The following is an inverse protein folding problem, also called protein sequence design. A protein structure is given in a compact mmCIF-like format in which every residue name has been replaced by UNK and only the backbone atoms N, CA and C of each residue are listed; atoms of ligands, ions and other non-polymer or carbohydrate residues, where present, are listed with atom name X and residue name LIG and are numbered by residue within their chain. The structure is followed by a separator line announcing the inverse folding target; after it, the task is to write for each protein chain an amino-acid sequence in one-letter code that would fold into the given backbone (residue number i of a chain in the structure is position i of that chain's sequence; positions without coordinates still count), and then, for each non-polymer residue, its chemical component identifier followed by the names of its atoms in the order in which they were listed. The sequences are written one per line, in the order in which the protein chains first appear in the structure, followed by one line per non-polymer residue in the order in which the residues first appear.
data_IF_174436679934
#
_entry.id   IF_174436679934
#
_cell.length_a   1.000
_cell.length_b   1.000
_cell.length_c   1.000
_cell.angle_alpha   90.00
_cell.angle_beta   90.00
_cell.angle_gamma   90.00
#
_symmetry.space_group_name_H-M   'P 1'
#
loop_
_entity.id
_entity.type
_entity.pdbx_description
1 polymer ?
#
# COMPACT_ATOMS: atom_id res chain seq x y z
N UNK A 1 0.78 39.58 -18.40
CA UNK A 1 -0.01 38.77 -19.87
C UNK A 1 -0.69 37.65 -18.78
N UNK A 2 -1.84 37.87 -19.38
CA UNK A 2 -3.02 37.08 -18.79
C UNK A 2 -2.57 35.54 -18.33
N UNK A 3 -2.94 34.67 -17.81
CA UNK A 3 -3.21 33.87 -17.23
C UNK A 3 -4.30 32.86 -18.58
N UNK A 4 -3.33 32.06 -19.78
CA UNK A 4 -4.06 31.58 -20.90
C UNK A 4 -3.25 31.45 -22.44
N UNK A 5 -1.83 31.95 -22.13
CA UNK A 5 -1.56 32.08 -23.99
C UNK A 5 -0.23 31.30 -23.73
N UNK A 6 -0.59 30.00 -23.58
CA UNK A 6 0.08 28.75 -24.11
C UNK A 6 -0.28 28.50 -25.59
N UNK A 7 -0.04 28.21 -26.51
CA UNK A 7 -0.41 27.95 -27.77
C UNK A 7 -0.32 26.39 -27.33
N UNK A 8 -1.66 25.96 -28.12
CA UNK A 8 -1.97 23.94 -28.14
C UNK A 8 -0.71 23.69 -28.90
N UNK A 9 -0.21 22.91 -28.66
CA UNK A 9 1.16 22.06 -29.23
C UNK A 9 0.88 20.30 -29.46
N UNK A 10 1.17 20.24 -30.45
CA UNK A 10 0.98 18.22 -30.71
C UNK A 10 2.18 18.32 -30.89
N UNK A 11 3.10 17.67 -29.54
CA UNK A 11 4.37 17.16 -30.03
C UNK A 11 4.78 15.55 -29.49
N UNK A 12 5.66 14.98 -30.59
CA UNK A 12 6.19 13.29 -30.87
C UNK A 12 7.16 13.59 -29.93
N UNK A 13 7.36 13.01 -28.84
CA UNK A 13 8.43 13.35 -27.52
C UNK A 13 8.77 11.83 -27.14
N UNK A 14 9.96 11.58 -27.03
CA UNK A 14 10.46 10.15 -26.36
C UNK A 14 10.89 10.65 -24.70
N UNK A 15 10.36 9.73 -24.15
CA UNK A 15 10.70 9.19 -22.78
C UNK A 15 11.49 8.89 -22.69
N UNK A 16 12.45 10.13 -21.45
CA UNK A 16 13.65 9.97 -20.92
C UNK A 16 13.91 9.35 -19.61
N UNK A 17 13.00 9.14 -18.52
CA UNK A 17 13.07 8.07 -17.66
C UNK A 17 11.83 7.82 -16.89
N UNK A 18 11.31 7.11 -15.75
CA UNK A 18 10.31 7.35 -15.20
C UNK A 18 10.53 7.37 -13.62
N UNK A 19 9.95 8.82 -13.13
CA UNK A 19 10.45 8.51 -11.51
C UNK A 19 9.92 7.69 -10.50
N UNK A 20 9.98 7.95 -9.14
CA UNK A 20 9.48 6.59 -8.09
C UNK A 20 8.33 6.76 -8.21
N UNK A 21 7.19 7.37 -8.38
CA UNK A 21 6.21 7.20 -8.76
C UNK A 21 5.75 6.78 -9.40
N UNK A 22 6.18 5.92 -10.64
CA UNK A 22 5.96 5.81 -11.95
C UNK A 22 5.90 6.57 -13.27
N UNK A 23 5.73 8.14 -12.84
CA UNK A 23 5.36 9.08 -13.87
C UNK A 23 6.86 9.46 -15.19
N UNK A 24 6.61 9.37 -16.63
CA UNK A 24 7.58 9.19 -17.26
C UNK A 24 7.87 10.85 -17.12
N UNK A 25 8.94 11.22 -17.50
CA UNK A 25 9.29 12.71 -18.35
C UNK A 25 10.27 12.56 -19.14
N UNK A 26 9.88 14.00 -20.01
CA UNK A 26 10.84 14.36 -20.93
C UNK A 26 11.07 15.65 -21.10
N UNK A 27 12.29 16.21 -21.27
CA UNK A 27 12.88 17.52 -21.67
C UNK A 27 13.16 17.64 -22.47
N UNK A 28 11.56 18.44 -23.58
CA UNK A 28 11.69 18.83 -24.44
C UNK A 28 12.18 20.04 -24.69
N UNK A 29 13.48 20.45 -25.55
CA UNK A 29 13.36 21.69 -26.46
C UNK A 29 12.92 22.01 -27.54
N UNK A 30 12.57 23.38 -27.55
CA UNK A 30 12.13 23.98 -28.57
C UNK A 30 13.17 24.50 -29.94
N UNK A 31 12.87 24.50 -31.05
CA UNK A 31 14.04 25.10 -31.92
C UNK A 31 13.80 26.32 -31.99
N UNK A 32 14.91 27.15 -32.17
CA UNK A 32 15.52 28.33 -31.95
C UNK A 32 13.88 29.25 -33.06
N UNK A 33 13.89 28.69 -33.78
CA UNK A 33 13.28 29.21 -34.81
C UNK A 33 11.24 29.97 -34.38
N UNK A 34 10.94 29.31 -33.62
CA UNK A 34 9.93 29.73 -32.92
C UNK A 34 10.01 30.35 -32.13
N UNK A 35 10.73 31.30 -31.71
CA UNK A 35 11.07 32.69 -30.73
C UNK A 35 11.03 32.14 -28.96
N UNK A 36 11.37 30.66 -28.77
CA UNK A 36 11.46 30.27 -27.57
C UNK A 36 12.60 30.64 -27.01
N UNK A 37 13.72 31.10 -27.80
CA UNK A 37 15.01 31.01 -26.91
C UNK A 37 15.61 30.23 -26.57
N UNK A 38 15.07 28.86 -27.13
CA UNK A 38 15.68 27.49 -26.38
C UNK A 38 15.29 27.20 -25.20
N UNK A 39 14.09 27.23 -25.16
CA UNK A 39 13.59 27.09 -23.52
C UNK A 39 13.21 25.81 -23.20
N UNK A 40 13.72 25.21 -22.27
CA UNK A 40 13.85 23.71 -21.79
C UNK A 40 11.91 23.69 -21.13
N UNK A 41 10.49 22.84 -22.14
CA UNK A 41 9.74 22.51 -21.17
C UNK A 41 9.96 20.92 -21.00
N UNK A 42 9.51 20.92 -19.52
CA UNK A 42 9.41 19.56 -18.94
C UNK A 42 7.75 18.84 -19.08
N UNK A 43 8.00 17.90 -19.62
CA UNK A 43 6.60 17.28 -19.83
C UNK A 43 6.61 16.26 -19.32
N UNK A 44 5.32 16.14 -18.22
CA UNK A 44 5.09 14.53 -17.22
C UNK A 44 4.00 14.18 -17.66
N UNK A 45 4.30 12.43 -18.20
CA UNK A 45 3.18 11.82 -18.15
C UNK A 45 3.05 10.87 -17.72
N UNK A 46 1.90 9.50 -17.69
CA UNK A 46 1.60 8.87 -17.14
C UNK A 46 1.30 7.54 -17.87
N UNK A 47 2.00 6.08 -17.59
CA UNK A 47 1.31 4.81 -18.46
C UNK A 47 2.34 4.42 -19.24
N UNK A 48 3.92 5.36 -19.54
CA UNK A 48 4.73 5.16 -20.26
C UNK A 48 6.14 4.46 -19.63
N UNK A 49 7.14 4.15 -19.85
CA UNK A 49 8.36 3.67 -20.18
C UNK A 49 9.44 4.16 -20.51
N UNK A 50 10.94 4.00 -19.94
CA UNK A 50 11.92 5.00 -20.97
C UNK A 50 11.77 4.43 -22.20
N UNK A 51 12.17 5.28 -22.93
CA UNK A 51 12.19 5.21 -24.43
C UNK A 51 10.97 4.67 -25.15
N UNK A 52 9.90 4.85 -24.70
CA UNK A 52 8.60 5.59 -25.41
C UNK A 52 8.40 7.03 -26.30
N UNK A 53 7.97 6.14 -27.72
CA UNK A 53 8.31 7.19 -28.45
C UNK A 53 6.20 7.67 -28.12
N UNK A 54 5.68 9.07 -27.80
CA UNK A 54 4.48 8.91 -27.36
C UNK A 54 4.28 10.55 -28.42
N UNK A 55 3.30 10.40 -28.54
CA UNK A 55 2.63 11.87 -28.93
C UNK A 55 2.02 12.72 -27.88
N UNK A 56 1.68 13.53 -27.61
CA UNK A 56 1.10 14.39 -26.62
C UNK A 56 0.63 15.79 -27.19
N UNK A 57 -0.49 16.42 -26.61
CA UNK A 57 -1.29 17.45 -26.66
C UNK A 57 -1.18 18.05 -25.49
N UNK A 58 0.17 19.31 -25.41
CA UNK A 58 0.20 20.34 -24.66
C UNK A 58 -0.40 21.44 -24.84
N UNK A 59 -1.53 21.97 -24.33
CA UNK A 59 -2.42 23.28 -24.21
C UNK A 59 -2.57 24.04 -23.05
N UNK A 60 -1.30 23.60 -21.67
CA UNK A 60 -1.58 24.36 -20.99
C UNK A 60 -0.17 23.97 -20.07
N UNK A 61 0.62 25.12 -20.05
CA UNK A 61 2.18 24.85 -19.30
C UNK A 61 1.95 25.64 -17.96
N UNK A 62 2.26 25.43 -16.69
CA UNK A 62 2.70 25.84 -15.79
C UNK A 62 3.77 26.83 -15.97
N UNK A 63 3.69 28.25 -15.92
CA UNK A 63 4.94 28.91 -16.06
C UNK A 63 5.74 28.95 -17.65
N UNK A 64 5.62 28.24 -18.37
CA UNK A 64 5.60 28.08 -19.87
C UNK A 64 7.24 26.78 -19.49
N UNK A 65 7.00 26.37 -18.27
CA UNK A 65 7.99 25.19 -18.32
C UNK A 65 7.46 23.67 -18.10
N UNK A 66 6.81 23.91 -17.48
CA UNK A 66 5.71 22.17 -17.00
C UNK A 66 4.51 22.01 -17.55
N UNK A 67 4.55 21.10 -18.43
CA UNK A 67 3.01 20.21 -18.49
C UNK A 67 3.03 18.70 -18.03
N UNK A 68 1.53 18.97 -17.72
CA UNK A 68 1.08 17.47 -16.97
C UNK A 68 0.16 17.07 -17.83
N UNK A 69 0.16 16.62 -18.59
CA UNK A 69 -0.54 15.82 -19.69
C UNK A 69 -0.34 14.03 -19.74
N UNK A 70 -1.73 13.78 -20.26
CA UNK A 70 -2.01 12.20 -20.33
C UNK A 70 -1.14 12.58 -22.20
N UNK A 71 -0.55 10.80 -22.58
CA UNK A 71 -0.06 11.01 -24.24
C UNK A 71 -1.77 10.41 -24.52
N UNK A 72 -1.54 11.04 -26.19
CA UNK A 72 -2.90 10.78 -26.92
C UNK A 72 -2.42 9.71 -27.81
N UNK A 73 -1.12 9.17 -27.88
CA UNK A 73 -1.11 7.62 -28.57
C UNK A 73 0.61 7.62 -28.49
N UNK A 74 0.52 6.42 -28.41
CA UNK A 74 1.84 5.16 -28.09
C UNK A 74 2.72 5.22 -30.17
N UNK A 75 3.45 5.79 -30.40
CA UNK A 75 4.42 5.95 -31.46
C UNK A 75 5.14 4.74 -31.67
N UNK A 76 6.06 4.53 -30.83
CA UNK A 76 6.87 3.54 -30.73
C UNK A 76 7.19 2.98 -29.66
N UNK A 77 7.00 1.67 -29.31
CA UNK A 77 7.16 1.15 -27.80
C UNK A 77 9.20 1.13 -27.42
N UNK A 78 8.95 1.44 -26.16
CA UNK A 78 10.05 1.24 -25.35
C UNK A 78 10.72 0.09 -25.46
N UNK A 79 12.38 -0.50 -24.59
CA UNK A 79 12.66 -1.49 -25.04
C UNK A 79 11.53 -2.69 -23.57
N UNK A 80 11.52 -2.03 -22.50
CA UNK A 80 10.94 -2.63 -21.57
C UNK A 80 9.34 -2.26 -21.38
N UNK A 81 8.75 -1.82 -22.61
CA UNK A 81 7.64 -1.96 -22.64
C UNK A 81 6.74 -3.11 -22.64
N UNK A 82 6.19 -3.62 -21.27
CA UNK A 82 5.13 -4.51 -21.86
C UNK A 82 3.63 -4.46 -23.17
N UNK A 83 3.85 -5.50 -23.97
CA UNK A 83 2.94 -4.68 -25.05
C UNK A 83 1.00 -5.64 -24.92
N UNK A 84 1.72 -6.94 -23.85
CA UNK A 84 0.47 -8.00 -23.56
C UNK A 84 -0.31 -7.35 -22.74
N UNK A 85 -0.61 -5.82 -22.06
CA UNK A 85 -1.49 -5.08 -21.56
C UNK A 85 -2.66 -5.13 -22.14
N UNK A 86 -3.71 -5.18 -20.71
CA UNK A 86 -5.10 -4.61 -21.14
C UNK A 86 -5.16 -3.23 -21.38
N UNK A 87 -5.96 -2.24 -21.67
CA UNK A 87 -6.12 -1.03 -22.29
C UNK A 87 -6.90 -0.35 -21.39
N UNK A 88 -7.76 -1.66 -20.48
CA UNK A 88 -8.98 -0.19 -19.65
C UNK A 88 -8.09 -0.01 -18.17
N UNK A 89 -6.68 -0.29 -18.36
CA UNK A 89 -6.20 0.41 -16.92
C UNK A 89 -5.55 1.97 -16.73
N UNK A 90 -5.73 2.39 -18.16
CA UNK A 90 -5.00 3.44 -18.60
C UNK A 90 -5.45 4.60 -17.63
N UNK A 91 -6.59 4.91 -16.65
CA UNK A 91 -6.51 5.93 -16.38
C UNK A 91 -6.72 6.12 -14.62
N UNK A 92 -6.39 4.47 -14.16
CA UNK A 92 -6.59 4.77 -12.55
C UNK A 92 -5.16 4.76 -11.96
N UNK A 93 -4.64 5.08 -11.18
CA UNK A 93 -3.24 5.27 -10.67
C UNK A 93 -2.86 4.08 -9.75
N UNK A 94 -3.37 3.07 -10.01
CA UNK A 94 -3.64 1.68 -9.23
C UNK A 94 -2.53 0.83 -9.59
N UNK A 95 -2.00 0.70 -10.53
CA UNK A 95 -0.81 0.21 -11.21
C UNK A 95 0.23 0.49 -12.57
N UNK A 96 0.76 1.92 -11.93
CA UNK A 96 1.17 2.72 -12.66
C UNK A 96 2.67 2.10 -13.64
N UNK A 97 3.05 1.04 -12.60
CA UNK A 97 3.91 0.27 -13.57
C UNK A 97 3.65 -0.74 -14.48
N UNK A 98 2.97 -1.08 -14.59
CA UNK A 98 1.97 -2.36 -15.08
C UNK A 98 2.16 -1.93 -16.98
N UNK A 99 2.74 -1.16 -17.56
CA UNK A 99 3.18 -1.33 -19.23
C UNK A 99 4.64 -1.67 -19.12
N UNK A 100 5.00 -1.71 -17.89
CA UNK A 100 6.98 -2.44 -17.57
C UNK A 100 6.74 -3.87 -17.34
N UNK A 101 7.96 -4.57 -18.02
CA UNK A 101 7.79 -5.56 -17.85
C UNK A 101 8.09 -6.27 -16.85
N UNK A 102 7.83 -7.13 -16.04
CA UNK A 102 7.98 -7.84 -14.50
C UNK A 102 9.64 -7.35 -14.14
N UNK A 103 10.36 -8.05 -15.08
CA UNK A 103 12.07 -7.95 -14.56
C UNK A 103 12.46 -6.66 -14.45
N UNK A 104 12.16 -5.47 -15.21
CA UNK A 104 12.28 -4.36 -15.62
C UNK A 104 11.54 -3.46 -14.56
N UNK A 105 10.57 -4.36 -13.75
CA UNK A 105 10.20 -3.49 -12.91
C UNK A 105 10.85 -3.39 -11.37
N UNK A 106 11.77 -4.59 -11.65
CA UNK A 106 12.50 -5.42 -9.95
C UNK A 106 13.56 -4.27 -10.25
N UNK A 107 13.97 -4.28 -11.32
CA UNK A 107 15.47 -2.99 -11.61
C UNK A 107 14.72 -2.15 -11.31
N UNK A 108 14.16 -1.93 -11.79
CA UNK A 108 13.64 0.06 -11.15
C UNK A 108 13.52 0.21 -9.63
N UNK A 109 12.92 -0.71 -9.32
CA UNK A 109 12.78 -0.94 -7.97
C UNK A 109 14.00 -1.26 -6.79
N UNK A 110 14.86 -1.61 -7.44
CA UNK A 110 16.09 -2.12 -6.69
C UNK A 110 16.94 -0.73 -6.46
N UNK A 111 17.00 -0.15 -7.70
CA UNK A 111 17.49 1.41 -7.72
C UNK A 111 16.94 2.10 -6.97
N UNK A 112 15.91 2.30 -6.86
CA UNK A 112 14.91 2.69 -5.44
C UNK A 112 16.17 2.88 -4.16
N UNK A 113 15.54 1.38 -3.87
CA UNK A 113 16.64 1.44 -2.84
C UNK A 113 17.93 1.82 -2.38
N UNK A 114 18.57 1.52 -3.83
CA UNK A 114 20.18 1.54 -3.96
C UNK A 114 20.00 3.33 -3.50
N UNK A 115 19.46 3.71 -4.58
CA UNK A 115 20.02 5.09 -4.69
C UNK A 115 19.52 6.12 -3.17
N UNK A 116 18.38 5.89 -2.65
CA UNK A 116 18.31 6.34 -1.14
C UNK A 116 19.40 5.63 -0.14
N UNK A 117 19.88 4.86 -0.03
CA UNK A 117 21.12 4.10 0.70
C UNK A 117 22.47 4.76 0.54
N UNK A 118 22.56 5.17 -0.87
CA UNK A 118 23.93 5.88 -1.08
C UNK A 118 23.69 7.48 -0.83
N UNK A 119 22.66 8.04 -1.32
CA UNK A 119 22.43 9.34 -0.72
C UNK A 119 22.32 9.86 0.69
N UNK A 120 21.99 9.04 1.51
CA UNK A 120 22.31 8.86 2.70
C UNK A 120 23.55 8.30 3.67
N UNK A 121 24.90 7.94 2.44
CA UNK A 121 26.15 7.58 2.69
C UNK A 121 26.02 6.08 3.30
N UNK A 122 24.94 4.90 2.85
CA UNK A 122 25.13 3.66 3.49
C UNK A 122 25.78 3.29 2.29
N UNK A 123 26.32 1.74 2.48
CA UNK A 123 27.40 0.82 1.89
C UNK A 123 26.38 0.09 0.92
N UNK A 124 26.10 0.70 -0.14
CA UNK A 124 25.23 -0.17 -1.07
C UNK A 124 25.28 -1.26 -1.80
N UNK A 125 26.45 -1.92 -1.30
CA UNK A 125 27.22 -3.35 -1.84
C UNK A 125 26.41 -4.46 -0.50
N UNK A 126 26.07 -4.16 0.57
CA UNK A 126 25.04 -4.64 1.38
C UNK A 126 23.79 -4.94 0.90
N UNK A 127 23.51 -4.55 -0.39
CA UNK A 127 21.70 -4.91 -0.73
C UNK A 127 21.76 -6.40 -1.73
N UNK A 128 20.95 -7.00 -0.76
CA UNK A 128 20.26 -8.57 -1.81
C UNK A 128 20.10 -8.20 -3.08
N UNK A 129 19.71 -9.34 -3.87
CA UNK A 129 18.93 -9.09 -4.97
C UNK A 129 17.42 -8.65 -4.56
N UNK A 130 16.61 -8.45 -5.42
CA UNK A 130 14.97 -8.21 -4.78
C UNK A 130 14.44 -9.18 -5.38
N UNK A 131 13.93 -9.06 -4.03
CA UNK A 131 12.67 -10.68 -4.21
C UNK A 131 11.24 -10.47 -4.79
N UNK A 132 11.35 -10.70 -6.17
CA UNK A 132 10.02 -10.74 -6.55
C UNK A 132 9.02 -11.75 -6.61
N UNK A 133 8.11 -11.72 -7.40
CA UNK A 133 6.59 -12.60 -7.15
C UNK A 133 6.78 -13.19 -8.82
N UNK A 134 6.48 -14.79 -8.58
CA UNK A 134 6.43 -15.79 -9.70
C UNK A 134 5.33 -15.18 -10.47
N UNK A 135 4.26 -15.17 -9.68
CA UNK A 135 2.99 -14.74 -10.05
C UNK A 135 2.58 -13.60 -9.52
N UNK A 136 2.81 -11.98 -10.16
CA UNK A 136 2.62 -10.90 -10.01
C UNK A 136 1.41 -9.74 -10.20
N UNK A 137 0.60 -10.88 -10.64
CA UNK A 137 -0.70 -10.26 -10.86
C UNK A 137 -1.70 -10.97 -9.88
N UNK A 138 -2.50 -10.05 -9.41
CA UNK A 138 -4.19 -10.65 -9.32
C UNK A 138 -3.81 -10.86 -7.37
N UNK A 139 -2.33 -10.30 -6.71
CA UNK A 139 -2.11 -11.11 -5.40
C UNK A 139 -2.67 -10.07 -4.39
N UNK A 140 -3.81 -9.04 -4.67
CA UNK A 140 -3.95 -7.83 -3.78
C UNK A 140 -5.13 -8.62 -2.69
N UNK A 141 -4.99 -8.67 -1.90
CA UNK A 141 -6.25 -9.26 -0.46
C UNK A 141 -7.35 -8.79 -0.27
N UNK A 142 -6.72 -7.52 -0.51
CA UNK A 142 -7.98 -6.14 -0.24
C UNK A 142 -8.31 -4.97 -1.59
N UNK A 143 -9.16 -4.83 -1.67
CA UNK A 143 -9.59 -3.40 -2.49
C UNK A 143 -10.69 -2.32 -2.05
N UNK A 144 -10.36 -1.16 -2.33
CA UNK A 144 -11.69 -0.02 -2.15
C UNK A 144 -12.33 0.58 -3.41
N UNK A 145 -13.04 0.67 -3.44
CA UNK A 145 -13.51 1.61 -4.49
C UNK A 145 -14.78 2.43 -4.13
N UNK A 146 -14.79 3.61 -4.67
CA UNK A 146 -15.53 4.69 -4.44
C UNK A 146 -16.83 4.14 -5.45
N UNK A 147 -17.73 4.63 -4.98
CA UNK A 147 -18.94 4.87 -5.88
C UNK A 147 -18.91 6.49 -6.37
N UNK A 148 -19.13 6.66 -7.75
CA UNK A 148 -19.35 8.10 -8.99
C UNK A 148 -20.77 8.29 -8.10
N UNK A 149 -20.67 9.72 -8.63
CA UNK A 149 -22.15 10.73 -8.33
C UNK A 149 -23.50 9.96 -9.73
N UNK A 150 -22.43 9.80 -10.89
CA UNK A 150 -23.15 9.19 -12.16
C UNK A 150 -23.29 7.55 -12.51
N UNK A 151 -23.16 6.72 -11.70
CA UNK A 151 -23.53 5.60 -11.18
C UNK A 151 -22.12 4.83 -11.77
N UNK A 152 -21.35 5.08 -11.88
CA UNK A 152 -19.26 4.60 -11.92
C UNK A 152 -19.48 4.04 -10.78
N UNK A 153 -18.58 2.62 -10.52
CA UNK A 153 -18.19 1.91 -8.79
C UNK A 153 -16.88 1.68 -9.42
N UNK A 154 -15.81 2.60 -8.63
CA UNK A 154 -14.31 1.76 -8.90
C UNK A 154 -13.48 3.18 -8.69
N UNK A 155 -12.26 3.41 -9.27
CA UNK A 155 -11.10 3.95 -8.65
C UNK A 155 -10.87 5.51 -8.99
N UNK A 156 -10.58 6.17 -8.18
CA UNK A 156 -10.04 7.73 -8.52
C UNK A 156 -9.34 7.73 -9.67
N UNK A 157 -9.64 8.81 -10.14
CA UNK A 157 -8.70 9.10 -11.96
C UNK A 157 -7.18 9.71 -11.26
N UNK A 158 -6.01 9.03 -11.51
CA UNK A 158 -4.92 10.09 -11.36
C UNK A 158 -4.72 11.41 -11.84
N UNK A 159 -4.38 11.71 -10.69
CA UNK A 159 -4.53 13.43 -10.84
C UNK A 159 -5.65 14.10 -10.30
N UNK A 160 -6.76 13.65 -10.78
CA UNK A 160 -8.15 14.01 -10.34
C UNK A 160 -8.95 13.09 -9.41
N UNK A 161 -8.99 13.30 -7.78
CA UNK A 161 -9.74 12.68 -6.34
C UNK A 161 -11.16 12.70 -7.13
N UNK A 162 -11.97 13.62 -7.72
CA UNK A 162 -13.16 13.99 -7.73
C UNK A 162 -13.93 12.94 -8.71
N UNK A 163 -12.92 12.81 -10.43
CA UNK A 163 -13.40 11.86 -11.01
C UNK A 163 -13.48 10.02 -10.63
N UNK A 164 -14.44 9.52 -10.39
CA UNK A 164 -14.81 8.36 -10.53
C UNK A 164 -14.07 7.37 -11.88
N UNK A 165 -13.29 6.61 -11.86
CA UNK A 165 -13.04 5.82 -13.06
C UNK A 165 -14.11 4.32 -13.11
N UNK A 166 -14.90 3.90 -13.51
CA UNK A 166 -15.45 2.61 -13.65
C UNK A 166 -14.71 1.45 -13.72
N UNK A 167 -14.26 0.67 -12.54
CA UNK A 167 -13.61 -0.42 -12.58
C UNK A 167 -14.07 -1.94 -13.48
N UNK A 168 -13.61 -1.89 -14.85
CA UNK A 168 -13.98 -3.21 -15.49
C UNK A 168 -13.35 -4.53 -15.19
N UNK A 169 -11.93 -4.11 -14.51
CA UNK A 169 -11.04 -5.58 -14.64
C UNK A 169 -9.74 -4.94 -14.03
N UNK A 170 -9.13 -5.79 -13.19
CA UNK A 170 -7.80 -5.39 -12.52
C UNK A 170 -6.69 -6.15 -12.60
N UNK A 171 -5.33 -5.78 -12.62
CA UNK A 171 -4.38 -6.34 -12.90
C UNK A 171 -3.74 -7.09 -11.66
N UNK A 172 -4.25 -5.89 -10.28
CA UNK A 172 -3.85 -6.81 -9.13
C UNK A 172 -5.02 -6.98 -7.92
N UNK A 173 -5.88 -7.06 -8.58
CA UNK A 173 -7.35 -7.49 -7.80
C UNK A 173 -7.84 -9.18 -8.08
N UNK A 174 -7.72 -9.48 -7.43
CA UNK A 174 -8.64 -11.20 -7.73
C UNK A 174 -9.80 -11.12 -8.72
N UNK A 175 -10.04 -12.11 -9.34
CA UNK A 175 -10.83 -11.84 -10.05
C UNK A 175 -12.25 -11.74 -9.10
N UNK A 176 -12.70 -12.82 -8.34
CA UNK A 176 -14.05 -12.73 -7.46
C UNK A 176 -14.22 -11.62 -6.49
N UNK A 177 -13.54 -10.25 -6.91
CA UNK A 177 -13.18 -9.01 -6.46
C UNK A 177 -14.23 -8.06 -7.45
N UNK A 178 -13.65 -8.25 -9.06
CA UNK A 178 -14.22 -7.93 -9.95
C UNK A 178 -15.74 -8.59 -10.04
N UNK A 179 -16.43 -9.70 -9.92
CA UNK A 179 -17.53 -10.01 -10.25
C UNK A 179 -18.18 -9.94 -8.87
N UNK A 180 -17.72 -9.56 -8.02
CA UNK A 180 -18.16 -8.61 -6.47
C UNK A 180 -18.89 -7.24 -6.97
N UNK A 181 -18.02 -6.21 -7.69
CA UNK A 181 -17.95 -5.07 -7.89
C UNK A 181 -19.42 -5.12 -9.13
N UNK A 182 -19.01 -5.91 -10.19
CA UNK A 182 -19.84 -6.06 -10.55
C UNK A 182 -21.51 -6.35 -10.60
N UNK A 183 -21.94 -7.49 -9.68
CA UNK A 183 -23.29 -7.15 -8.81
C UNK A 183 -23.74 -6.65 -8.28
N UNK A 184 -22.28 -5.51 -7.48
CA UNK A 184 -22.94 -4.59 -6.81
C UNK A 184 -22.96 -3.24 -7.23
N UNK A 185 -22.35 -3.35 -8.87
CA UNK A 185 -22.58 -2.22 -9.66
C UNK A 185 -23.83 -1.82 -10.42
N UNK A 186 -24.21 -3.71 -10.37
CA UNK A 186 -25.69 -3.92 -11.41
C UNK A 186 -26.82 -3.59 -10.17
N UNK A 187 -26.84 -3.92 -8.75
CA UNK A 187 -27.71 -3.77 -7.58
C UNK A 187 -28.03 -2.26 -7.41
N UNK A 188 -26.58 -1.47 -7.46
CA UNK A 188 -26.95 -0.29 -7.22
C UNK A 188 -27.69 0.33 -8.46
N UNK A 189 -27.40 0.44 -9.54
CA UNK A 189 -28.43 0.83 -10.79
C UNK A 189 -30.11 0.61 -10.65
N UNK A 190 -29.73 -0.94 -9.93
CA UNK A 190 -31.89 -1.39 -10.33
C UNK A 190 -32.23 -0.73 -8.92
N UNK A 191 -31.89 -0.54 -8.43
CA UNK A 191 -32.23 0.14 -7.29
C UNK A 191 -32.25 2.05 -7.21
N UNK A 192 -31.70 2.69 -8.24
CA UNK A 192 -31.37 3.73 -8.76
C UNK A 192 -30.81 4.85 -7.50
N UNK A 193 -29.76 3.77 -6.79
CA UNK A 193 -28.66 4.37 -5.85
C UNK A 193 -27.54 5.35 -6.31
N UNK A 194 -27.82 6.67 -5.76
CA UNK A 194 -26.23 7.28 -6.61
C UNK A 194 -25.36 7.16 -5.40
N UNK A 195 -24.27 7.36 -6.00
CA UNK A 195 -22.76 7.44 -5.30
C UNK A 195 -22.89 9.18 -4.84
N UNK A 196 -21.98 9.14 -3.49
CA UNK A 196 -22.04 10.27 -3.04
C UNK A 196 -21.09 11.47 -3.55
N UNK A 197 -21.97 12.74 -3.90
CA UNK A 197 -21.32 13.76 -4.66
C UNK A 197 -20.40 14.63 -3.37
N UNK A 198 -19.37 14.52 -3.21
CA UNK A 198 -18.34 15.44 -2.31
C UNK A 198 -18.49 17.00 -2.47
N UNK A 199 -19.12 17.31 -3.14
CA UNK A 199 -19.16 18.87 -3.40
C UNK A 199 -20.57 19.19 -3.29
N UNK A 200 -21.64 18.28 -2.99
CA UNK A 200 -22.75 18.60 -2.92
C UNK A 200 -22.75 18.08 -1.55
N UNK A 201 -22.79 16.89 -1.17
CA UNK A 201 -22.85 16.26 0.05
C UNK A 201 -24.22 15.48 -0.31
N UNK A 202 -24.39 14.74 -1.77
CA UNK A 202 -25.41 14.15 -1.71
C UNK A 202 -25.34 13.07 -2.14
N UNK A 203 -26.19 11.60 -1.97
CA UNK A 203 -25.59 10.42 -3.08
C UNK A 203 -25.76 9.79 -1.19
N UNK A 204 -26.11 8.22 -1.85
CA UNK A 204 -26.09 7.20 -0.59
C UNK A 204 -24.70 6.24 -0.38
N UNK A 205 -24.96 6.06 -1.53
CA UNK A 205 -23.47 5.19 -1.76
C UNK A 205 -22.02 5.29 -1.80
N UNK A 206 -20.99 5.34 -0.90
CA UNK A 206 -19.65 6.08 -0.47
C UNK A 206 -18.85 5.21 -1.18
N UNK A 207 -18.35 3.71 -0.72
CA UNK A 207 -17.25 3.01 -0.84
C UNK A 207 -17.76 1.33 -1.12
N UNK A 208 -17.21 1.18 -1.88
CA UNK A 208 -16.98 -0.54 -1.56
C UNK A 208 -15.71 -1.25 -0.78
N UNK A 209 -16.19 -2.29 -0.16
CA UNK A 209 -14.61 -2.45 0.53
C UNK A 209 -14.98 -4.20 0.07
N UNK A 210 -14.06 -4.52 -0.40
CA UNK A 210 -13.89 -5.78 -0.84
C UNK A 210 -12.40 -6.69 0.14
N UNK A 211 -12.33 -8.06 0.92
CA UNK A 211 -11.02 -8.53 0.85
C UNK A 211 -11.42 -10.03 0.62
N UNK A 212 -10.46 -10.54 0.56
CA UNK A 212 -10.46 -12.29 -0.17
C UNK A 212 -9.07 -13.07 1.01
N UNK A 213 -9.27 -13.73 1.42
CA UNK A 213 -8.40 -14.63 2.09
C UNK A 213 -7.95 -16.04 0.83
N UNK A 214 -6.37 -15.95 0.74
CA UNK A 214 -5.97 -16.43 0.03
C UNK A 214 -5.76 -17.97 -0.08
N UNK A 215 -5.45 -18.08 2.04
CA UNK A 215 -5.18 -19.60 2.34
C UNK A 215 -6.49 -20.22 3.00
N UNK A 216 -7.98 -19.36 3.75
CA UNK A 216 -9.09 -19.85 4.04
C UNK A 216 -9.88 -19.69 2.18
N UNK A 217 -10.24 -18.80 1.31
CA UNK A 217 -10.99 -18.42 0.38
C UNK A 217 -12.47 -17.49 0.84
N UNK A 218 -11.98 -17.36 2.04
CA UNK A 218 -13.25 -16.46 3.20
C UNK A 218 -13.28 -15.33 1.88
N UNK A 219 -14.30 -14.90 1.61
CA UNK A 219 -14.60 -13.26 1.41
C UNK A 219 -15.48 -12.31 1.93
N UNK A 220 -14.88 -10.72 2.34
CA UNK A 220 -15.52 -10.13 2.86
C UNK A 220 -16.22 -9.50 1.99
N UNK A 221 -17.51 -8.42 2.18
CA UNK A 221 -17.55 -7.01 1.31
C UNK A 221 -18.62 -6.05 2.64
N UNK A 222 -17.43 -5.13 2.06
CA UNK A 222 -18.33 -4.01 3.32
C UNK A 222 -19.21 -2.83 2.18
N UNK A 223 -20.76 -2.26 2.54
CA UNK A 223 -20.92 -1.28 1.80
C UNK A 223 -20.63 -0.03 2.56
N UNK A 224 -20.23 1.08 2.73
CA UNK A 224 -20.25 2.40 3.23
C UNK A 224 -20.90 3.25 2.41
N UNK A 225 -21.89 3.37 3.25
CA UNK A 225 -23.21 4.32 3.16
C UNK A 225 -23.58 5.25 4.09
N UNK A 226 -24.68 6.57 3.07
CA UNK A 226 -24.67 7.43 4.38
C UNK A 226 -25.82 7.69 5.20
N UNK A 227 -26.24 6.21 5.46
CA UNK A 227 -27.30 5.90 6.19
C UNK A 227 -27.61 4.64 6.53
N UNK A 228 -28.40 4.34 7.51
CA UNK A 228 -28.26 2.87 8.27
C UNK A 228 -29.17 1.98 6.94
N UNK A 229 -28.87 0.50 7.34
CA UNK A 229 -29.50 -0.55 6.22
C UNK A 229 -31.34 -0.72 6.14
N UNK A 230 -31.62 0.15 7.55
CA UNK A 230 -33.06 -0.05 7.79
C UNK A 230 -33.54 0.75 6.93
N UNK A 231 -33.11 2.02 6.73
CA UNK A 231 -33.83 2.53 5.66
C UNK A 231 -34.13 2.44 4.56
N UNK A 232 -33.39 1.19 3.76
CA UNK A 232 -33.59 0.45 3.04
C UNK A 232 -33.47 -1.41 2.53
N UNK A 233 -34.64 -1.58 3.91
CA UNK A 233 -34.42 -3.50 3.95
C UNK A 233 -34.78 -3.92 2.62
N UNK A 234 -35.92 -3.83 1.66
CA UNK A 234 -35.70 -4.66 0.57
C UNK A 234 -34.04 -4.35 -0.46
N UNK A 235 -33.76 -3.80 -0.73
CA UNK A 235 -32.30 -3.27 -1.55
C UNK A 235 -31.35 -4.42 -0.42
N UNK A 236 -31.24 -3.35 0.71
CA UNK A 236 -30.57 -4.81 1.45
C UNK A 236 -30.73 -5.95 1.64
N UNK A 237 -31.58 -6.54 1.58
CA UNK A 237 -31.70 -8.03 1.74
C UNK A 237 -31.56 -8.67 0.32
N UNK A 238 -32.29 -7.90 -0.61
CA UNK A 238 -31.77 -8.30 -2.63
C UNK A 238 -29.69 -8.26 -2.70
N UNK A 239 -28.97 -7.27 -2.33
CA UNK A 239 -27.68 -7.41 -2.28
C UNK A 239 -27.27 -8.15 -1.72
N UNK A 240 -28.18 -8.82 -0.36
CA UNK A 240 -27.56 -10.04 0.64
C UNK A 240 -27.81 -11.38 -0.41
N UNK A 241 -28.84 -11.52 -0.74
CA UNK A 241 -29.31 -12.79 -1.40
C UNK A 241 -28.42 -12.73 -2.58
N UNK A 242 -28.03 -11.67 -3.55
CA UNK A 242 -26.97 -11.83 -4.57
C UNK A 242 -26.07 -12.20 -4.25
N UNK A 243 -25.32 -11.78 -3.17
CA UNK A 243 -24.05 -12.08 -2.87
C UNK A 243 -23.42 -13.25 -2.76
N UNK A 244 -24.95 -13.52 -1.22
CA UNK A 244 -24.53 -15.25 -0.72
C UNK A 244 -25.16 -16.29 -1.82
N UNK A 245 -25.68 -16.09 -2.67
CA UNK A 245 -26.41 -16.96 -3.95
C UNK A 245 -24.96 -17.61 -4.90
N UNK A 246 -24.21 -16.15 -4.97
CA UNK A 246 -23.58 -15.61 -5.91
C UNK A 246 -21.94 -16.31 -5.68
N UNK A 247 -21.51 -16.03 -4.09
CA UNK A 247 -20.16 -16.24 -3.74
C UNK A 247 -20.40 -17.32 -2.31
N UNK A 248 -20.29 -18.74 -2.23
CA UNK A 248 -20.46 -19.87 -1.28
C UNK A 248 -18.92 -19.38 -0.36
N UNK A 249 -18.20 -18.72 -0.43
CA UNK A 249 -17.00 -18.20 0.12
C UNK A 249 -17.24 -16.99 0.90
N UNK A 250 -18.39 -16.33 0.79
CA UNK A 250 -19.42 -14.74 1.54
C UNK A 250 -18.97 -15.70 2.95
N UNK A 251 -18.09 -15.16 3.46
CA UNK A 251 -18.34 -14.92 5.23
C UNK A 251 -18.66 -13.79 5.82
N UNK A 252 -18.71 -12.82 5.21
CA UNK A 252 -18.71 -11.65 6.05
C UNK A 252 -19.47 -10.71 4.84
N UNK A 253 -20.61 -9.90 5.11
CA UNK A 253 -21.16 -8.89 4.46
C UNK A 253 -21.73 -8.41 5.47
N UNK A 254 -20.67 -6.77 5.60
CA UNK A 254 -21.42 -5.49 6.38
C UNK A 254 -21.59 -3.92 6.30
N UNK A 255 -22.18 -3.81 6.23
CA UNK A 255 -22.83 -2.19 6.38
C UNK A 255 -22.27 -1.51 7.04
N UNK A 256 -21.91 -0.29 6.76
CA UNK A 256 -20.91 1.04 7.57
C UNK A 256 -21.78 2.16 7.19
N UNK A 257 -22.34 2.50 8.42
CA UNK A 257 -23.07 4.29 8.49
C UNK A 257 -21.60 5.01 8.17
N UNK A 258 -21.31 5.68 7.09
CA UNK A 258 -20.43 7.19 7.05
C UNK A 258 -20.96 8.30 6.76
N UNK A 259 -21.24 9.08 7.88
CA UNK A 259 -22.01 10.59 7.33
C UNK A 259 -20.73 11.45 7.74
N UNK A 260 -19.47 11.30 7.90
CA UNK A 260 -18.34 11.99 8.38
C UNK A 260 -18.07 12.67 6.79
N UNK A 261 -18.33 14.37 6.88
CA UNK A 261 -17.78 15.39 5.85
C UNK A 261 -16.18 15.17 5.53
N UNK A 262 -15.42 14.70 6.38
CA UNK A 262 -13.97 15.05 6.55
C UNK A 262 -13.73 14.14 5.80
N UNK A 263 -14.02 12.99 5.26
CA UNK A 263 -13.37 12.03 4.19
C UNK A 263 -12.22 10.84 4.54
N UNK A 264 -11.92 10.87 6.01
CA UNK A 264 -11.38 10.33 6.86
C UNK A 264 -12.57 8.89 7.45
N UNK A 265 -12.55 7.62 6.47
CA UNK A 265 -13.33 7.16 7.56
C UNK A 265 -13.02 6.56 8.76
N UNK A 266 -13.69 7.23 9.59
CA UNK A 266 -14.03 6.61 10.89
C UNK A 266 -15.46 5.25 11.11
N UNK A 267 -15.41 4.80 11.22
CA UNK A 267 -17.05 3.70 11.41
C UNK A 267 -17.32 4.37 12.31
N UNK A 268 -18.94 5.10 12.10
CA UNK A 268 -19.78 5.22 12.91
C UNK A 268 -20.82 4.68 13.69
N UNK A 269 -21.42 3.55 12.60
CA UNK A 269 -21.78 2.03 12.90
C UNK A 269 -21.41 1.30 11.96
N UNK A 270 -21.87 0.03 12.54
CA UNK A 270 -21.16 -1.36 11.59
C UNK A 270 -22.56 -2.22 11.59
N UNK A 271 -22.84 -2.88 11.02
CA UNK A 271 -24.34 -4.08 10.73
C UNK A 271 -23.74 -4.95 10.11
N UNK A 272 -23.79 -6.12 10.66
CA UNK A 272 -23.45 -7.29 10.19
C UNK A 272 -25.06 -7.45 9.23
N UNK A 273 -24.43 -7.71 8.03
CA UNK A 273 -25.94 -8.41 7.11
C UNK A 273 -26.28 -9.85 6.82
N UNK A 274 -24.50 -10.27 6.59
CA UNK A 274 -24.77 -12.00 6.45
C UNK A 274 -23.19 -11.91 7.66
N UNK A 275 -23.89 -13.18 7.53
CA UNK A 275 -22.48 -14.15 8.13
C UNK A 275 -21.93 -13.71 9.72
N UNK A 276 -20.36 -13.19 9.53
CA UNK A 276 -19.89 -12.73 10.53
C UNK A 276 -19.39 -11.55 10.35
N UNK A 277 -18.75 -10.63 11.48
CA UNK A 277 -18.32 -9.30 11.34
C UNK A 277 -16.41 -9.23 11.11
N UNK A 278 -15.91 -10.36 10.77
CA UNK A 278 -14.73 -10.54 10.64
C UNK A 278 -14.63 -11.47 9.26
N UNK A 279 -13.31 -12.06 9.22
CA UNK A 279 -13.06 -13.07 7.74
C UNK A 279 -11.84 -13.82 8.49
N UNK A 280 -11.17 -15.11 8.43
CA UNK A 280 -9.95 -15.78 8.65
C UNK A 280 -8.92 -15.40 7.62
N UNK A 281 -8.08 -15.19 7.58
CA UNK A 281 -6.81 -15.18 6.94
C UNK A 281 -5.35 -15.94 7.62
N UNK A 282 -4.58 -16.81 6.92
CA UNK A 282 -3.60 -17.32 7.63
C UNK A 282 -2.13 -16.96 6.63
N UNK A 283 -1.57 -16.81 7.39
CA UNK A 283 0.32 -16.44 6.95
C UNK A 283 0.89 -16.75 7.89
N UNK A 284 1.84 -17.47 7.08
CA UNK A 284 3.40 -18.02 7.72
C UNK A 284 2.64 -19.60 8.63
N UNK A 285 1.67 -20.20 8.46
CA UNK A 285 0.51 -21.03 9.23
C UNK A 285 0.24 -20.42 10.90
N UNK A 286 0.31 -19.11 10.64
CA UNK A 286 -0.54 -18.33 11.63
C UNK A 286 -2.10 -18.06 11.27
N UNK A 287 -3.01 -18.37 11.94
CA UNK A 287 -4.76 -18.02 11.35
C UNK A 287 -4.83 -16.70 12.50
N UNK A 288 -5.23 -15.78 11.56
CA UNK A 288 -5.66 -14.19 11.95
C UNK A 288 -7.10 -13.94 11.83
N UNK A 289 -7.76 -13.41 12.64
CA UNK A 289 -9.01 -12.81 12.65
C UNK A 289 -8.75 -11.02 12.08
N UNK A 290 -9.93 -10.70 11.15
CA UNK A 290 -9.67 -9.84 10.09
C UNK A 290 -10.47 -9.01 10.30
N UNK A 291 -11.07 -7.80 11.29
CA UNK A 291 -12.36 -6.78 10.35
C UNK A 291 -11.91 -6.12 9.18
N UNK A 292 -13.05 -5.69 9.03
CA UNK A 292 -12.91 -4.47 7.53
C UNK A 292 -12.19 -3.26 8.10
N UNK A 293 -12.03 -2.87 9.03
CA UNK A 293 -10.93 -1.82 9.65
C UNK A 293 -9.69 -2.41 9.76
N UNK A 294 -9.48 -3.32 10.00
CA UNK A 294 -7.98 -4.20 10.41
C UNK A 294 -7.14 -3.77 9.62
N UNK A 295 -5.84 -3.21 9.66
CA UNK A 295 -4.80 -3.43 8.75
C UNK A 295 -4.13 -4.87 8.72
N UNK A 296 -3.72 -5.43 7.27
CA UNK A 296 -3.36 -6.77 7.20
C UNK A 296 -2.74 -6.46 5.85
N UNK A 297 -1.48 -7.25 5.79
CA UNK A 297 -1.02 -7.51 4.61
C UNK A 297 -1.41 -7.38 3.30
N UNK A 298 -1.31 -6.56 2.52
CA UNK A 298 -2.27 -6.33 0.88
C UNK A 298 -1.65 -7.96 0.42
N UNK A 299 -0.78 -8.01 0.55
CA UNK A 299 0.23 -9.26 -0.51
C UNK A 299 0.35 -10.27 0.23
N UNK A 300 -0.10 -11.42 1.35
CA UNK A 300 -0.05 -12.30 1.92
C UNK A 300 1.05 -13.35 1.67
N UNK A 301 1.49 -13.81 0.47
CA UNK A 301 2.37 -14.31 -0.50
C UNK A 301 4.05 -13.89 -0.26
N UNK A 302 4.02 -12.55 -0.36
CA UNK A 302 5.19 -11.82 -0.17
C UNK A 302 5.80 -11.37 1.19
N UNK A 303 4.20 -11.08 1.87
CA UNK A 303 4.43 -10.84 3.45
C UNK A 303 4.85 -12.06 4.10
N UNK A 304 4.91 -13.57 3.58
CA UNK A 304 5.39 -14.75 4.40
C UNK A 304 6.76 -14.47 4.06
N UNK A 305 7.07 -14.10 2.65
CA UNK A 305 8.84 -14.04 2.38
C UNK A 305 9.15 -12.73 3.35
N UNK A 306 8.38 -12.07 3.41
CA UNK A 306 8.77 -10.78 4.48
C UNK A 306 9.77 -11.40 5.77
N UNK A 307 8.41 -12.11 6.42
CA UNK A 307 8.93 -12.95 7.82
C UNK A 307 10.12 -13.36 7.36
N UNK A 308 9.88 -14.37 6.96
CA UNK A 308 11.00 -15.74 6.92
C UNK A 308 12.63 -14.90 6.80
N UNK A 309 12.40 -13.44 5.85
CA UNK A 309 13.66 -13.08 5.65
C UNK A 309 14.12 -11.84 7.05
N UNK A 310 12.92 -11.62 7.53
CA UNK A 310 13.48 -11.06 8.85
C UNK A 310 14.14 -11.69 9.96
N UNK A 311 13.00 -13.38 10.05
CA UNK A 311 13.46 -14.14 11.15
C UNK A 311 14.97 -14.62 10.86
N UNK A 312 15.05 -14.76 9.07
CA UNK A 312 16.45 -15.46 9.42
C UNK A 312 17.84 -13.83 9.41
N UNK A 313 17.70 -12.88 9.11
CA UNK A 313 18.32 -11.92 9.53
C UNK A 313 18.92 -11.36 10.60
N UNK A 314 17.11 -11.66 11.54
CA UNK A 314 17.11 -11.51 13.47
C UNK A 314 17.93 -12.43 13.90
N UNK A 315 18.16 -13.97 13.53
CA UNK A 315 19.39 -14.98 13.64
C UNK A 315 18.52 -15.37 15.07
N UNK A 316 16.81 -15.25 15.39
CA UNK A 316 15.87 -15.09 16.72
C UNK A 316 16.35 -16.79 16.78
N UNK A 317 16.36 -16.89 18.48
CA UNK A 317 16.42 -18.03 19.31
C UNK A 317 15.74 -17.81 20.31
N UNK A 318 15.49 -19.49 21.21
CA UNK A 318 14.91 -19.50 22.46
C UNK A 318 14.96 -18.52 23.40
N UNK A 319 16.32 -18.09 23.37
CA UNK A 319 16.98 -17.30 24.83
C UNK A 319 16.71 -15.55 24.49
N UNK A 320 16.25 -15.20 23.69
CA UNK A 320 16.21 -13.51 23.23
C UNK A 320 14.56 -13.45 23.59
N UNK A 321 14.81 -12.36 24.04
CA UNK A 321 13.66 -11.38 24.03
C UNK A 321 13.37 -10.60 22.75
N UNK A 322 11.91 -10.15 22.13
CA UNK A 322 12.09 -9.62 21.19
C UNK A 322 10.98 -8.56 21.49
N UNK A 323 11.48 -7.26 20.70
CA UNK A 323 10.30 -6.01 21.01
C UNK A 323 9.88 -5.95 19.53
N UNK A 324 8.58 -6.04 19.50
CA UNK A 324 8.25 -5.35 18.04
C UNK A 324 7.16 -4.13 18.27
N UNK A 325 7.36 -3.36 17.81
CA UNK A 325 7.30 -1.98 17.59
C UNK A 325 6.09 -1.52 16.12
N UNK A 326 4.84 -1.38 16.69
CA UNK A 326 4.19 -1.14 14.70
C UNK A 326 3.76 -2.67 15.28
N UNK A 327 3.45 -3.12 15.84
CA UNK A 327 2.97 -4.85 15.78
C UNK A 327 1.57 -4.57 15.38
N UNK A 328 1.17 -3.63 15.07
CA UNK A 328 -0.53 -3.87 14.71
C UNK A 328 -1.13 -5.21 14.72
N UNK A 329 -2.04 -6.15 14.12
CA UNK A 329 -2.41 -7.41 14.31
C UNK A 329 -1.48 -8.42 14.91
N UNK A 330 -0.21 -8.36 15.30
CA UNK A 330 0.55 -9.03 15.19
C UNK A 330 1.15 -10.10 13.90
N UNK A 331 1.58 -9.67 12.62
CA UNK A 331 1.65 -10.40 11.94
C UNK A 331 2.91 -11.06 11.88
N UNK A 332 4.58 -9.80 12.25
CA UNK A 332 5.59 -10.05 12.67
C UNK A 332 5.05 -10.72 13.99
N UNK A 333 4.74 -10.26 15.15
CA UNK A 333 4.75 -10.84 16.75
C UNK A 333 4.72 -12.45 16.30
N UNK A 334 3.43 -12.65 15.87
CA UNK A 334 3.33 -14.02 15.98
C UNK A 334 4.47 -15.09 15.96
N UNK A 335 4.91 -15.02 14.41
CA UNK A 335 6.22 -15.58 14.56
C UNK A 335 7.69 -15.57 14.95
N UNK A 336 8.13 -14.59 15.49
CA UNK A 336 8.82 -13.87 16.22
C UNK A 336 8.43 -14.39 17.87
N UNK A 337 7.55 -14.69 18.29
CA UNK A 337 7.16 -15.13 19.26
C UNK A 337 7.34 -16.85 19.72
N UNK A 338 7.00 -17.44 18.31
CA UNK A 338 7.33 -18.80 18.71
C UNK A 338 8.53 -19.05 18.20
N UNK A 339 9.27 -18.33 17.86
CA UNK A 339 10.96 -18.44 18.20
C UNK A 339 12.15 -17.89 19.05
N UNK A 340 11.49 -17.51 20.53
CA UNK A 340 12.01 -16.57 20.87
C UNK A 340 11.57 -16.93 22.59
N UNK A 341 12.20 -16.53 23.55
CA UNK A 341 11.90 -16.47 24.89
C UNK A 341 10.80 -16.23 25.02
N UNK A 342 10.27 -15.13 25.20
CA UNK A 342 8.96 -14.09 25.04
C UNK A 342 9.23 -12.90 24.49
N UNK A 343 7.88 -12.40 23.78
CA UNK A 343 7.94 -10.93 22.85
C UNK A 343 7.05 -10.16 23.68
N UNK A 344 7.62 -8.85 23.41
CA UNK A 344 6.73 -7.71 23.78
C UNK A 344 6.22 -6.87 21.97
N UNK A 345 4.97 -6.35 22.29
CA UNK A 345 4.31 -5.69 21.15
C UNK A 345 3.78 -4.48 21.39
N UNK A 346 4.20 -3.54 21.19
CA UNK A 346 3.82 -2.22 21.02
C UNK A 346 2.72 -1.07 20.07
N UNK A 347 2.40 -1.12 20.02
CA UNK A 347 1.02 -0.68 18.69
C UNK A 347 0.25 0.57 19.79
N UNK A 348 0.42 2.21 19.35
CA UNK A 348 -0.93 2.74 19.50
C UNK A 348 -2.55 2.64 19.30
N UNK A 349 -2.61 1.98 18.17
CA UNK A 349 -4.24 1.34 18.29
C UNK A 349 -4.75 1.04 19.40
N UNK A 350 -5.42 0.89 20.63
CA UNK A 350 -5.89 -0.21 21.46
C UNK A 350 -6.53 -1.21 20.03
N UNK A 351 -7.51 -1.28 19.39
CA UNK A 351 -8.42 -2.53 18.80
C UNK A 351 -6.97 -3.28 18.06
N UNK A 352 -6.11 -2.79 17.51
CA UNK A 352 -5.16 -3.26 17.36
C UNK A 352 -4.54 -4.60 18.18
N UNK A 353 -4.11 -4.16 19.05
CA UNK A 353 -3.67 -4.60 20.44
C UNK A 353 -4.86 -5.61 20.94
N UNK A 354 -5.74 -5.39 20.91
CA UNK A 354 -6.55 -6.33 21.33
C UNK A 354 -7.00 -7.84 20.45
N UNK A 355 -6.81 -7.54 19.03
CA UNK A 355 -6.61 -8.37 17.62
C UNK A 355 -5.42 -8.91 17.87
N UNK A 356 -4.09 -8.59 18.12
CA UNK A 356 -3.24 -9.19 18.51
C UNK A 356 -3.03 -9.88 19.50
N UNK A 357 -3.52 -9.77 21.01
CA UNK A 357 -3.57 -10.66 21.76
C UNK A 357 -4.54 -11.80 21.38
N UNK A 358 -5.75 -11.54 21.09
CA UNK A 358 -6.68 -12.54 20.91
C UNK A 358 -5.79 -13.43 19.30
N UNK A 359 -5.40 -13.17 18.41
CA UNK A 359 -4.39 -13.96 17.37
C UNK A 359 -3.24 -14.67 18.04
N UNK A 360 -2.63 -14.12 19.03
CA UNK A 360 -1.69 -14.94 19.60
C UNK A 360 -2.23 -15.80 20.79
N UNK A 361 -3.76 -15.67 21.53
CA UNK A 361 -4.39 -17.05 22.35
C UNK A 361 -4.48 -17.84 21.44
N UNK A 362 -4.92 -17.35 20.05
CA UNK A 362 -6.06 -18.80 18.36
C UNK A 362 -5.11 -19.19 18.38
N UNK A 363 -3.34 -19.02 18.48
CA UNK A 363 -2.57 -19.70 17.78
C UNK A 363 -1.49 -20.46 18.78
N UNK A 364 -1.95 -20.40 20.39
CA UNK A 364 -1.21 -20.97 21.56
C UNK A 364 -0.20 -20.12 21.87
N UNK A 365 0.17 -19.40 21.54
CA UNK A 365 0.95 -18.52 22.24
C UNK A 365 1.05 -17.62 23.24
N UNK A 366 1.51 -17.90 24.69
CA UNK A 366 1.28 -17.55 25.72
C UNK A 366 2.43 -16.62 26.35
N UNK A 367 3.51 -16.30 25.78
CA UNK A 367 5.23 -15.95 25.56
C UNK A 367 5.01 -14.63 25.01
N UNK A 368 3.29 -13.75 24.98
CA UNK A 368 3.25 -12.34 24.30
C UNK A 368 2.99 -11.44 25.79
N UNK A 369 3.74 -10.30 24.95
CA UNK A 369 2.78 -8.96 26.10
C UNK A 369 2.94 -8.04 25.28
N UNK A 370 1.50 -7.46 24.74
CA UNK A 370 0.61 -6.75 24.05
C UNK A 370 -0.05 -5.20 24.91
N UNK A 371 1.67 -4.26 24.34
CA UNK A 371 0.67 -2.71 25.30
C UNK A 371 0.24 -2.01 24.29
N UNK A 372 -1.14 -1.13 24.11
CA UNK A 372 -0.88 0.19 23.58
C UNK A 372 -0.94 1.19 24.16
N UNK A 373 0.20 1.92 23.17
CA UNK A 373 1.18 2.87 23.60
C UNK A 373 1.88 3.72 22.40
N UNK A 374 1.80 4.92 22.63
CA UNK A 374 2.73 5.54 21.64
C UNK A 374 4.31 4.93 21.98
N UNK A 375 5.24 4.94 21.06
CA UNK A 375 6.07 4.02 20.60
C UNK A 375 7.26 4.02 21.25
N UNK A 376 7.15 5.66 21.75
CA UNK A 376 8.77 6.30 22.72
C UNK A 376 8.03 6.36 24.46
N UNK A 377 6.83 5.94 24.54
CA UNK A 377 5.90 6.08 26.03
C UNK A 377 6.67 4.38 26.10
N UNK A 378 6.08 3.50 25.34
CA UNK A 378 6.12 2.18 25.50
C UNK A 378 7.04 1.92 25.79
N UNK A 379 8.28 2.19 24.99
CA UNK A 379 9.81 1.51 25.03
C UNK A 379 10.30 2.25 26.18
N UNK A 380 9.68 3.55 27.21
CA UNK A 380 10.67 4.27 28.26
C UNK A 380 9.99 3.12 29.08
N UNK A 381 8.95 2.66 29.46
CA UNK A 381 7.99 1.49 30.33
C UNK A 381 8.01 0.30 30.36
N UNK A 382 9.01 0.01 28.74
CA UNK A 382 8.69 -1.92 28.73
C UNK A 382 9.98 -2.41 29.67
N UNK A 383 11.22 -1.42 29.70
CA UNK A 383 12.03 -2.30 30.54
C UNK A 383 11.90 -2.41 32.33
N UNK A 384 11.16 -1.43 32.73
CA UNK A 384 10.62 -2.09 34.14
C UNK A 384 9.61 -2.79 34.20
N UNK A 385 9.04 -3.27 33.46
CA UNK A 385 7.70 -4.10 33.46
C UNK A 385 7.78 -5.20 33.14
N UNK A 386 8.51 -5.12 31.92
CA UNK A 386 8.75 -7.06 30.92
C UNK A 386 10.45 -6.72 31.45
N UNK A 387 11.46 -5.75 31.28
CA UNK A 387 12.69 -6.20 31.01
C UNK A 387 13.44 -5.30 29.48
N UNK A 388 14.76 -5.92 29.46
CA UNK A 388 15.34 -5.69 27.82
C UNK A 388 15.54 -6.46 27.17
N UNK A 389 15.05 -5.76 26.22
CA UNK A 389 14.67 -6.73 24.95
C UNK A 389 16.23 -7.18 23.75
N UNK A 390 16.48 -7.80 23.55
CA UNK A 390 17.84 -8.57 22.97
C UNK A 390 17.89 -8.00 21.16
N UNK A 391 16.50 -8.18 20.88
CA UNK A 391 15.57 -8.02 19.51
C UNK A 391 15.21 -6.86 19.58
N UNK A 392 15.20 -5.85 18.52
CA UNK A 392 13.77 -4.83 18.29
C UNK A 392 13.57 -4.82 16.57
N UNK A 393 12.26 -5.38 16.60
CA UNK A 393 11.69 -5.64 15.67
C UNK A 393 11.02 -4.24 15.29
N UNK A 394 10.91 -3.45 13.92
CA UNK A 394 9.54 -2.48 13.89
C UNK A 394 9.58 -2.33 12.56
N UNK A 395 8.08 -2.22 11.93
CA UNK A 395 7.74 -1.88 11.09
C UNK A 395 6.59 -0.60 10.92
N UNK A 396 7.27 0.73 10.78
CA UNK A 396 6.39 1.80 10.44
C UNK A 396 5.94 2.47 9.81
N UNK A 397 4.89 3.42 9.56
CA UNK A 397 3.61 3.96 8.49
C UNK A 397 5.32 4.35 7.78
N UNK A 398 4.15 4.69 6.26
CA UNK A 398 5.48 4.89 4.95
C UNK A 398 6.36 6.69 5.03
N UNK A 399 5.84 7.17 6.16
CA UNK A 399 6.50 8.48 7.08
C UNK A 399 7.53 8.11 8.04
N UNK A 400 8.06 6.69 8.19
CA UNK A 400 9.12 5.87 8.89
C UNK A 400 8.87 6.62 10.25
N UNK A 401 9.80 6.10 10.96
CA UNK A 401 9.48 6.05 12.67
C UNK A 401 9.76 7.31 13.06
N UNK A 402 10.65 8.15 12.43
CA UNK A 402 10.87 9.35 12.25
C UNK A 402 12.32 9.25 13.71
N UNK A 403 13.30 10.56 13.95
CA UNK A 403 14.14 10.79 14.46
C UNK A 403 14.16 11.25 16.07
N UNK A 404 13.03 11.35 16.53
CA UNK A 404 12.45 10.97 17.51
C UNK A 404 12.39 9.70 18.66
N UNK A 405 11.62 8.76 17.65
CA UNK A 405 11.56 7.18 17.72
C UNK A 405 12.85 6.74 17.92
N UNK A 406 13.73 6.35 16.99
CA UNK A 406 14.93 6.20 16.63
C UNK A 406 15.98 6.40 17.08
N UNK A 407 16.09 8.09 17.90
CA UNK A 407 16.54 8.08 19.13
C UNK A 407 16.29 7.01 20.44
N UNK A 408 15.01 6.89 20.29
CA UNK A 408 14.83 6.26 21.91
C UNK A 408 15.50 4.74 21.75
N UNK A 409 15.58 3.99 20.18
CA UNK A 409 15.87 2.90 19.71
C UNK A 409 17.20 3.09 20.13
N UNK A 410 18.11 4.17 20.15
CA UNK A 410 19.18 4.00 20.11
C UNK A 410 19.90 3.75 21.60
N UNK A 411 19.13 4.51 22.16
CA UNK A 411 19.48 4.62 23.80
C UNK A 411 19.00 3.27 24.51
N UNK A 412 17.99 2.62 23.88
CA UNK A 412 17.82 1.41 24.47
C UNK A 412 18.47 0.52 24.34
N UNK A 413 19.22 0.82 23.28
CA UNK A 413 20.40 -0.27 22.84
C UNK A 413 20.34 -1.33 23.01
N UNK A 414 19.44 -2.05 22.23
CA UNK A 414 19.12 -3.48 21.51
C UNK A 414 20.31 -3.55 20.82
N UNK A 415 21.03 -4.87 20.79
CA UNK A 415 22.15 -5.67 20.04
C UNK A 415 21.91 -5.35 18.84
N UNK A 416 20.41 -6.11 18.38
CA UNK A 416 20.11 -5.83 16.63
C UNK A 416 18.73 -5.43 16.68
N UNK A 417 18.92 -4.93 15.68
CA UNK A 417 17.51 -3.78 14.72
C UNK A 417 17.29 -4.15 13.33
N UNK A 418 16.02 -4.99 13.28
CA UNK A 418 15.60 -5.51 11.96
C UNK A 418 14.17 -3.91 11.74
N UNK A 419 14.60 -3.52 10.77
CA UNK A 419 13.68 -2.40 10.24
C UNK A 419 12.67 -3.00 8.91
N UNK A 420 11.78 -2.76 9.34
CA UNK A 420 11.17 -3.36 7.57
C UNK A 420 10.29 -1.87 6.95
N UNK A 421 10.57 -1.60 6.33
CA UNK A 421 9.99 -0.54 5.18
C UNK A 421 9.17 -0.28 4.04
N UNK A 422 8.28 0.67 3.95
CA UNK A 422 7.61 0.24 2.28
C UNK A 422 8.12 2.10 1.62
N UNK A 423 9.12 2.27 2.33
CA UNK A 423 9.80 3.60 2.21
C UNK A 423 11.02 3.64 2.29
N UNK A 424 11.97 3.56 1.06
CA UNK A 424 13.32 3.74 1.13
C UNK A 424 13.97 4.84 1.42
N UNK A 425 13.21 5.76 1.24
CA UNK A 425 13.73 7.53 1.43
C UNK A 425 13.42 7.51 3.21
N UNK A 426 12.38 7.10 3.75
CA UNK A 426 12.25 7.50 4.79
C UNK A 426 12.88 6.15 5.63
N UNK A 427 13.00 5.08 5.11
CA UNK A 427 14.16 4.30 5.55
C UNK A 427 15.30 4.65 6.07
N UNK A 428 15.99 5.04 4.92
CA UNK A 428 17.50 5.98 4.85
C UNK A 428 17.79 6.80 5.83
N UNK A 429 16.86 7.78 6.21
CA UNK A 429 16.44 9.27 6.69
C UNK A 429 16.91 8.36 8.31
N UNK A 430 15.65 7.34 8.54
CA UNK A 430 15.85 6.66 9.68
C UNK A 430 16.85 6.03 10.10
N UNK A 431 17.51 5.40 9.29
CA UNK A 431 19.04 4.55 9.45
C UNK A 431 19.76 5.76 10.11
N UNK A 432 20.44 6.52 9.46
CA UNK A 432 21.57 7.83 9.99
C UNK A 432 21.19 7.72 11.39
N UNK A 433 19.81 8.42 12.32
CA UNK A 433 20.16 8.35 13.69
C UNK A 433 20.43 6.93 14.36
N UNK A 434 20.69 5.80 13.79
CA UNK A 434 20.91 4.38 14.28
C UNK A 434 22.79 4.48 14.28
N UNK A 435 22.84 5.16 13.05
CA UNK A 435 24.34 5.05 12.57
C UNK A 435 25.22 5.79 14.16
N UNK A 436 24.58 7.44 14.65
CA UNK A 436 24.51 7.78 15.52
C UNK A 436 24.87 7.60 17.28
N UNK A 437 24.39 6.04 16.81
CA UNK A 437 24.32 5.78 18.51
C UNK A 437 25.48 3.97 18.17
N UNK A 438 26.07 4.24 17.13
CA UNK A 438 26.47 3.43 16.86
C UNK A 438 26.36 1.72 16.28
N UNK A 439 25.87 1.59 15.28
CA UNK A 439 25.04 0.77 14.89
C UNK A 439 25.39 1.07 13.28
N UNK A 440 25.95 -0.14 12.66
CA UNK A 440 26.26 -0.58 11.44
C UNK A 440 24.84 -1.21 10.52
N UNK A 441 25.07 -0.92 9.42
CA UNK A 441 24.11 -1.58 8.31
C UNK A 441 24.68 -3.01 8.04
N UNK A 442 24.02 -4.32 8.20
CA UNK A 442 24.89 -5.36 7.63
C UNK A 442 23.88 -6.19 6.71
N UNK A 443 22.78 -5.75 6.56
CA UNK A 443 22.53 -6.71 5.23
C UNK A 443 21.08 -5.63 4.74
N UNK A 444 20.67 -5.97 3.21
CA UNK A 444 19.53 -4.94 3.11
C UNK A 444 18.96 -5.87 2.36
N UNK A 445 17.33 -6.03 2.44
CA UNK A 445 17.19 -7.48 1.61
C UNK A 445 15.34 -6.28 1.37
N UNK A 446 15.59 -5.91 -0.40
CA UNK A 446 14.19 -5.64 -1.09
C UNK A 446 13.55 -6.57 -1.55
N UNK A 447 12.43 -6.44 -1.27
CA UNK A 447 10.82 -6.70 -1.72
C UNK A 447 10.02 -6.38 -2.10
N UNK A 448 9.68 -7.17 -3.16
CA UNK A 448 8.01 -6.72 -4.38
C UNK A 448 6.82 -6.81 -3.77
N UNK A 449 6.62 -6.20 -2.88
CA UNK A 449 5.38 -6.75 -1.90
C UNK A 449 4.39 -6.06 -2.77
N UNK A 450 4.15 -4.97 -3.58
CA UNK A 450 3.37 -4.44 -4.88
C UNK A 450 3.84 -4.57 -5.89
N UNK A 451 4.10 -5.55 -6.54
CA UNK A 451 3.80 -5.90 -8.60
C UNK A 451 3.48 -4.75 -8.89
N UNK A 452 3.63 -3.97 -10.14
CA UNK A 452 2.67 -3.13 -10.65
C UNK A 452 2.69 -1.65 -10.28
N UNK A 453 3.17 -1.95 -9.18
CA UNK A 453 3.40 0.12 -8.18
C UNK A 453 4.80 0.02 -8.23
N UNK A 454 5.49 1.29 -7.51
CA UNK A 454 6.74 1.70 -7.96
C UNK A 454 7.47 1.47 -6.18
N UNK A 455 6.31 0.72 -5.67
CA UNK A 455 6.50 0.94 -3.62
C UNK A 455 7.17 -0.14 -4.03
N UNK A 456 7.93 -0.75 -2.69
CA UNK A 456 9.14 -1.64 -2.77
C UNK A 456 9.33 -1.65 -1.01
N UNK A 457 9.15 -2.57 -0.70
CA UNK A 457 9.48 -3.41 0.77
C UNK A 457 11.16 -3.03 1.18
N UNK A 458 11.34 -3.08 2.14
CA UNK A 458 12.91 -3.51 2.28
C UNK A 458 13.21 -3.29 3.85
N UNK A 459 14.13 -4.58 3.83
CA UNK A 459 13.95 -5.84 5.38
C UNK A 459 15.60 -5.20 5.65
N UNK A 460 15.85 -4.65 6.95
CA UNK A 460 17.19 -4.09 7.33
C UNK A 460 17.28 -4.79 8.44
N UNK A 461 19.04 -5.55 8.78
CA UNK A 461 19.84 -5.72 9.77
C UNK A 461 20.54 -3.86 10.17
N UNK A 462 19.86 -3.59 11.38
CA UNK A 462 21.32 -2.92 12.42
C UNK A 462 21.73 -3.32 12.91
N UNK A 463 23.27 -3.43 13.43
CA UNK A 463 23.79 -4.29 14.61
C UNK A 463 24.67 -3.26 15.20
N UNK A 464 24.44 -3.43 16.71
CA UNK A 464 25.23 -2.47 17.66
C UNK A 464 26.68 -2.68 17.70
N UNK A 465 28.00 -1.85 17.38
CA UNK A 465 29.13 -2.71 17.20
C UNK A 465 29.51 -2.40 18.82
N UNK A 466 30.04 -3.43 19.10
CA UNK A 466 30.41 -3.59 20.55
C UNK A 466 31.83 -3.06 20.21
N UNK A 467 32.04 -1.82 21.40
CA UNK A 467 33.15 -0.73 21.11
C UNK A 467 34.19 -1.55 22.41
#
# INVERSE_FOLDING_TARGET
MRKGDYPTEVLDVEIDYVDSKGRGFVHYTHAPDRGSNGRTLKIITSNVVPGDVVRVTVDNAKGRYKAVVPYDKLLKPGPTRNLDMPTHFDVSGAAPLQYMKYPDQLEFKANIVKESLEQAGFNTSLIQPIIGMDEPNRYRNKMELSFGPTGELGMHQQGNYRKVIDLNDSIIAPKVMIEVKHIVSQWQKDNDFKGYDKDKHTGLLRNLMMRTSFETGELMVVVYATEKPEAHPEAVKDLTDRLSEAFPSLASLVWIEYTNISGRIQSEESFTLYGRDYIYDELGGYRYRIWHDTFFQPNPVQAEKMVDYALEMADVNDDMRVLDLFCGVGTFSLPFAKRSKELAGIEIVETSIESAKRNAKDNGLDNTFFMASDARRGMKELPEIWGQPDLLLLDPPRSGAGGKVMRSIGRLGTDKVIYVSCNPKSLAEDLVWLRDFGYELKTVQPIDQFPHTPHVETIVLMQKVKG
#
